data_IF_292951877636
#
_entry.id   IF_292951877636
#
_cell.length_a   1.000
_cell.length_b   1.000
_cell.length_c   1.000
_cell.angle_alpha   90.00
_cell.angle_beta   90.00
_cell.angle_gamma   90.00
#
_symmetry.space_group_name_H-M   'P 1'
#
loop_
_entity.id
_entity.type
_entity.pdbx_description
1 polymer ?
#
# COMPACT_ATOMS: atom_id res chain seq x y z
N UNK A 1 -11.16 31.15 17.33
CA UNK A 1 -12.09 30.78 16.02
C UNK A 1 -12.40 29.78 16.06
N UNK A 2 -13.97 29.21 15.17
CA UNK A 2 -14.09 27.83 15.16
C UNK A 2 -13.20 26.97 13.92
N UNK A 3 -12.59 27.73 13.33
CA UNK A 3 -12.10 27.49 11.97
C UNK A 3 -10.42 26.86 13.03
N UNK A 4 -10.30 27.42 13.86
CA UNK A 4 -8.62 26.70 14.82
C UNK A 4 -8.86 25.52 15.12
N UNK A 5 -10.58 24.57 15.39
CA UNK A 5 -10.21 23.96 16.31
C UNK A 5 -10.28 22.44 15.39
N UNK A 6 -10.59 21.88 14.17
CA UNK A 6 -10.30 21.31 13.05
C UNK A 6 -9.07 20.66 13.44
N UNK A 7 -7.37 21.89 12.67
CA UNK A 7 -6.65 21.85 12.70
C UNK A 7 -5.68 21.49 14.03
N UNK A 8 -6.27 21.78 14.83
CA UNK A 8 -5.61 21.23 16.78
C UNK A 8 -6.07 20.15 16.82
N UNK A 9 -6.72 19.70 16.78
CA UNK A 9 -7.72 18.22 16.65
C UNK A 9 -6.80 17.22 15.42
N UNK A 10 -6.21 17.66 14.67
CA UNK A 10 -5.88 16.71 13.75
C UNK A 10 -4.33 16.82 13.85
N UNK A 11 -3.91 17.99 14.72
CA UNK A 11 -2.45 17.81 15.04
C UNK A 11 -2.32 16.30 16.26
N UNK A 12 -2.97 17.00 17.30
CA UNK A 12 -3.21 15.65 18.25
C UNK A 12 -3.90 14.57 17.60
N UNK A 13 -4.67 13.72 16.86
CA UNK A 13 -4.66 12.85 15.92
C UNK A 13 -3.53 12.21 15.35
N UNK A 14 -2.46 13.01 14.95
CA UNK A 14 -1.33 12.70 14.48
C UNK A 14 -0.43 12.36 14.86
N UNK A 15 -0.47 13.17 16.44
CA UNK A 15 0.66 13.00 17.50
C UNK A 15 0.23 11.45 18.18
N UNK A 16 -1.23 11.10 18.55
CA UNK A 16 -1.23 9.96 19.05
C UNK A 16 -0.96 9.10 18.56
N UNK A 17 -1.42 9.37 17.22
CA UNK A 17 -0.97 8.14 16.06
C UNK A 17 0.06 7.67 15.79
N UNK A 18 1.52 8.43 15.84
CA UNK A 18 2.64 8.51 16.09
C UNK A 18 3.25 7.72 17.40
N UNK A 19 2.33 7.53 18.19
CA UNK A 19 2.61 7.74 19.62
C UNK A 19 2.32 5.93 20.31
N UNK A 20 1.32 5.58 18.81
CA UNK A 20 0.53 4.43 19.09
C UNK A 20 -0.94 4.64 19.79
N UNK A 21 -0.78 5.54 20.41
CA UNK A 21 -2.31 5.90 21.02
C UNK A 21 -3.28 5.62 20.05
N UNK A 22 -3.63 4.45 19.27
CA UNK A 22 -4.42 4.58 18.55
C UNK A 22 -6.15 5.16 18.86
N UNK A 23 -6.28 4.84 20.60
CA UNK A 23 -7.73 5.69 20.65
C UNK A 23 -8.05 6.74 20.99
N UNK A 24 -6.93 7.30 21.32
CA UNK A 24 -6.89 9.00 21.15
C UNK A 24 -6.52 9.68 19.91
N UNK A 25 -5.61 9.02 19.19
CA UNK A 25 -6.45 9.41 17.52
C UNK A 25 -7.19 9.27 16.89
N UNK A 26 -8.27 7.99 17.32
CA UNK A 26 -9.10 7.97 16.91
C UNK A 26 -10.16 8.91 17.46
N UNK A 27 -10.33 8.97 18.58
CA UNK A 27 -11.21 10.26 19.31
C UNK A 27 -11.13 11.40 18.54
N UNK A 28 -9.64 11.88 18.12
CA UNK A 28 -9.26 12.93 17.50
C UNK A 28 -9.78 13.41 16.01
N UNK A 29 -9.17 12.13 15.62
CA UNK A 29 -10.29 12.17 13.88
C UNK A 29 -11.62 12.37 13.76
N UNK A 30 -11.94 11.62 14.66
CA UNK A 30 -13.46 11.04 14.75
C UNK A 30 -13.99 12.27 14.91
N UNK A 31 -13.81 13.37 15.84
CA UNK A 31 -14.32 14.52 15.91
C UNK A 31 -14.34 15.56 14.98
N UNK A 32 -13.48 15.13 14.18
CA UNK A 32 -13.09 16.34 12.83
C UNK A 32 -14.34 15.10 11.68
N UNK A 33 -14.19 14.28 11.60
CA UNK A 33 -14.90 13.32 10.79
C UNK A 33 -16.43 13.70 10.86
N UNK A 34 -17.17 13.90 12.11
CA UNK A 34 -18.34 13.34 12.38
C UNK A 34 -18.68 15.00 12.51
N UNK A 35 -18.19 15.87 13.05
CA UNK A 35 -18.43 17.22 13.81
C UNK A 35 -18.08 18.16 12.59
N UNK A 36 -17.12 18.09 11.68
CA UNK A 36 -16.69 19.18 10.77
C UNK A 36 -16.66 18.61 9.28
N UNK A 37 -17.11 18.15 8.81
CA UNK A 37 -17.48 17.67 7.46
C UNK A 37 -17.05 18.51 6.05
N UNK A 38 -17.19 19.44 6.48
CA UNK A 38 -16.84 20.59 5.36
C UNK A 38 -15.45 20.98 6.04
N UNK A 39 -14.97 20.67 6.72
CA UNK A 39 -13.98 21.28 6.86
C UNK A 39 -12.38 21.11 6.23
N UNK A 40 -11.11 21.54 6.25
CA UNK A 40 -10.17 21.53 5.20
C UNK A 40 -9.84 20.46 6.00
N UNK A 41 -10.03 20.05 6.99
CA UNK A 41 -9.02 18.80 7.83
C UNK A 41 -9.55 17.57 7.80
N UNK A 42 -10.75 17.28 7.04
CA UNK A 42 -12.02 16.58 7.18
C UNK A 42 -11.35 15.42 6.32
N UNK A 43 -10.65 15.54 5.19
CA UNK A 43 -10.61 14.31 4.09
C UNK A 43 -8.83 14.10 5.11
N UNK A 44 -8.01 14.72 5.43
CA UNK A 44 -7.03 14.07 6.58
C UNK A 44 -6.95 13.49 7.69
N UNK A 45 -8.34 14.23 8.37
CA UNK A 45 -9.33 13.20 9.41
C UNK A 45 -9.51 11.50 9.24
N UNK A 46 -10.66 11.56 7.44
CA UNK A 46 -10.82 10.15 7.41
C UNK A 46 -9.76 9.72 6.91
N UNK A 47 -8.48 9.70 6.46
CA UNK A 47 -7.45 9.01 6.14
C UNK A 47 -6.40 8.78 7.61
N UNK A 48 -6.86 9.76 8.78
CA UNK A 48 -6.29 9.70 9.99
C UNK A 48 -6.99 8.43 10.76
N UNK A 49 -8.49 8.44 10.64
CA UNK A 49 -9.52 7.31 11.00
C UNK A 49 -9.51 6.11 10.65
N UNK A 50 -9.20 5.88 9.52
CA UNK A 50 -9.22 4.66 8.66
C UNK A 50 -7.56 4.39 9.06
N UNK A 51 -6.45 5.23 8.91
CA UNK A 51 -5.47 4.09 9.66
C UNK A 51 -5.29 3.56 10.69
N UNK A 52 -6.34 4.70 11.70
CA UNK A 52 -6.83 3.93 13.63
C UNK A 52 -7.84 2.68 13.46
N UNK A 53 -8.52 2.37 12.23
CA UNK A 53 -9.25 1.56 12.33
C UNK A 53 -8.63 0.15 11.57
N UNK A 54 -7.38 0.57 10.44
CA UNK A 54 -6.43 -1.00 10.22
C UNK A 54 -5.50 -1.01 11.48
N UNK A 55 -5.14 0.26 12.18
CA UNK A 55 -4.25 -0.20 13.23
C UNK A 55 -4.83 -1.39 14.84
N UNK A 56 -6.45 -1.13 14.59
CA UNK A 56 -7.22 -1.62 15.60
C UNK A 56 -7.55 -2.78 15.03
N UNK A 57 -7.55 -3.39 14.04
CA UNK A 57 -7.56 -4.90 12.92
C UNK A 57 -9.27 -4.75 12.61
N UNK A 58 -9.45 -3.42 12.71
CA UNK A 58 -11.21 -3.26 11.88
C UNK A 58 -11.31 -3.02 10.45
N UNK A 59 -10.50 -3.44 9.81
CA UNK A 59 -10.64 -4.17 7.75
C UNK A 59 -11.70 -3.48 7.94
N UNK A 60 -13.28 -3.75 8.52
CA UNK A 60 -14.80 -3.45 7.51
C UNK A 60 -14.52 -2.13 7.61
N UNK A 61 -14.34 -1.01 8.49
CA UNK A 61 -14.70 0.48 8.59
C UNK A 61 -13.29 1.29 8.11
N UNK A 62 -12.23 0.37 7.96
CA UNK A 62 -10.94 0.92 7.28
C UNK A 62 -11.48 1.09 5.68
N UNK A 63 -12.15 -0.31 5.09
CA UNK A 63 -12.52 -0.38 3.47
C UNK A 63 -13.52 1.03 3.55
N UNK A 64 -14.59 0.88 4.46
CA UNK A 64 -15.62 1.66 4.09
C UNK A 64 -14.90 2.91 3.96
N UNK A 65 -14.27 3.05 4.65
CA UNK A 65 -14.04 4.91 4.67
C UNK A 65 -13.68 5.20 3.34
N UNK A 66 -12.24 4.43 3.17
CA UNK A 66 -11.29 4.30 1.57
C UNK A 66 -12.01 4.72 0.55
N UNK A 67 -12.83 3.91 0.80
CA UNK A 67 -14.27 3.74 -0.70
C UNK A 67 -14.66 4.97 -0.29
N UNK A 68 -15.42 5.11 0.60
CA UNK A 68 -16.18 6.69 0.69
C UNK A 68 -15.49 7.91 -0.25
N UNK A 69 -14.13 7.93 0.79
CA UNK A 69 -13.14 8.70 0.13
C UNK A 69 -13.13 9.21 -1.77
N UNK A 70 -12.56 7.93 -1.99
CA UNK A 70 -12.57 7.40 -3.40
C UNK A 70 -13.90 7.58 -4.32
N UNK A 71 -15.04 7.45 -3.91
CA UNK A 71 -16.64 7.43 -4.55
C UNK A 71 -16.85 8.43 -4.84
N UNK A 72 -16.66 9.25 -4.09
CA UNK A 72 -17.26 10.77 -3.78
C UNK A 72 -16.18 11.53 -4.44
N UNK A 73 -14.96 11.45 -4.55
CA UNK A 73 -13.59 11.98 -4.95
C UNK A 73 -13.32 13.68 -4.99
N UNK A 74 -13.07 13.18 -3.13
CA UNK A 74 -13.19 14.70 -2.53
C UNK A 74 -11.52 15.19 -2.59
N UNK A 75 -11.94 16.21 -3.10
CA UNK A 75 -11.03 17.37 -3.68
C UNK A 75 -9.76 16.65 -4.05
N UNK A 76 -9.36 16.97 -5.56
CA UNK A 76 -8.61 16.26 -6.22
C UNK A 76 -6.53 16.28 -5.99
N UNK A 77 -6.81 17.12 -5.41
CA UNK A 77 -5.46 17.13 -4.86
C UNK A 77 -4.89 15.99 -3.70
N UNK A 78 -5.82 15.30 -3.14
CA UNK A 78 -6.11 14.31 -1.92
C UNK A 78 -6.34 13.48 -2.50
N UNK A 79 -6.23 13.09 -4.11
CA UNK A 79 -6.48 11.76 -4.69
C UNK A 79 -5.41 10.27 -4.53
N UNK A 80 -4.35 10.84 -4.71
CA UNK A 80 -3.11 10.11 -4.22
C UNK A 80 -3.10 10.00 -3.15
N UNK A 81 -3.20 10.58 -2.39
CA UNK A 81 -3.13 9.91 -0.66
C UNK A 81 -3.94 8.79 -0.46
N UNK A 82 -5.42 9.22 -0.62
CA UNK A 82 -6.48 8.39 -1.24
C UNK A 82 -6.32 6.92 -1.39
N UNK A 83 -5.48 6.83 -2.80
CA UNK A 83 -5.02 5.42 -3.39
C UNK A 83 -4.01 5.03 -2.36
N UNK A 84 -2.61 5.76 -1.96
CA UNK A 84 -2.12 5.33 -1.05
C UNK A 84 -2.20 4.39 0.25
N UNK A 85 -3.47 5.31 1.11
CA UNK A 85 -3.95 4.67 1.57
C UNK A 85 -4.92 3.06 1.22
N UNK A 86 -5.50 2.76 0.82
CA UNK A 86 -5.97 1.99 -0.03
C UNK A 86 -5.18 0.93 -0.09
N UNK A 87 -3.60 1.28 -0.92
CA UNK A 87 -2.49 0.16 -1.30
C UNK A 87 -2.05 -0.18 -0.04
N UNK A 88 -1.96 0.16 1.06
CA UNK A 88 -1.71 0.07 2.09
C UNK A 88 -2.70 -1.16 3.29
N UNK A 89 -3.64 -0.90 2.53
CA UNK A 89 -4.95 -1.96 3.35
C UNK A 89 -4.54 -3.13 2.42
N UNK A 90 -4.63 -2.76 1.61
CA UNK A 90 -3.84 -4.29 0.67
C UNK A 90 -2.85 -5.01 0.78
N UNK A 91 -1.54 -4.04 1.07
CA UNK A 91 -0.53 -4.38 1.81
C UNK A 91 -0.56 -5.53 3.29
N UNK A 92 -1.45 -4.61 3.75
CA UNK A 92 -1.75 -5.46 5.00
C UNK A 92 -2.68 -6.93 5.38
N UNK A 93 -3.29 -6.78 4.15
CA UNK A 93 -4.42 -8.22 3.39
C UNK A 93 -3.29 -8.89 2.91
N UNK A 94 -2.62 -8.71 2.15
CA UNK A 94 -1.57 -9.70 1.75
C UNK A 94 -0.75 -9.99 2.22
N UNK A 95 0.04 -9.48 3.70
CA UNK A 95 0.59 -9.94 4.93
C UNK A 95 -0.28 -11.08 5.62
N UNK A 96 -1.72 -10.73 5.94
CA UNK A 96 -2.41 -11.91 6.94
C UNK A 96 -2.54 -13.33 5.63
N UNK A 97 -2.87 -12.78 4.00
CA UNK A 97 -3.32 -14.26 3.32
C UNK A 97 -1.67 -14.79 3.32
N UNK A 98 -0.78 -14.40 3.42
CA UNK A 98 0.59 -14.93 3.37
C UNK A 98 0.35 -15.80 4.69
N UNK A 99 0.35 -15.46 5.84
CA UNK A 99 0.06 -16.62 6.89
C UNK A 99 -0.41 -17.76 7.12
N UNK A 100 -1.62 -17.70 6.31
CA UNK A 100 -3.10 -18.24 6.33
C UNK A 100 -3.00 -19.46 5.23
N UNK A 101 -3.05 -18.83 3.70
CA UNK A 101 -3.28 -19.59 2.26
C UNK A 101 -2.21 -19.55 1.59
N UNK A 102 -1.16 -18.74 1.72
CA UNK A 102 0.08 -18.51 0.45
C UNK A 102 -0.25 -17.69 -0.93
N UNK A 103 -1.61 -17.42 -0.68
CA UNK A 103 -2.56 -16.71 -2.20
C UNK A 103 -1.95 -15.09 -1.88
N UNK A 104 -1.17 -14.20 -1.23
CA UNK A 104 -0.53 -13.00 -1.07
C UNK A 104 -0.10 -12.42 -2.42
N UNK A 105 0.03 -13.22 -3.39
CA UNK A 105 0.53 -12.48 -4.53
C UNK A 105 -0.96 -11.86 -5.14
N UNK A 106 -2.00 -12.21 -5.07
CA UNK A 106 -3.11 -11.18 -5.57
C UNK A 106 -3.19 -9.90 -4.88
N UNK A 107 -3.00 -9.72 -3.54
CA UNK A 107 -3.39 -8.49 -2.97
C UNK A 107 -1.86 -7.88 -2.83
N UNK A 108 -1.03 -8.10 -3.28
CA UNK A 108 0.23 -6.82 -3.47
C UNK A 108 0.24 -6.87 -4.47
N UNK A 109 -0.20 -7.08 -5.71
CA UNK A 109 -0.66 -6.99 -6.86
C UNK A 109 -1.68 -6.04 -6.94
N UNK A 110 -2.57 -5.79 -6.28
CA UNK A 110 -3.76 -4.65 -6.09
C UNK A 110 -3.13 -3.89 -4.94
N UNK A 111 -2.19 -3.74 -4.64
CA UNK A 111 -1.59 -2.74 -3.81
C UNK A 111 -0.59 -1.43 -4.45
N UNK A 112 -0.04 -2.50 -5.16
CA UNK A 112 0.96 -1.85 -6.97
C UNK A 112 0.32 -1.34 -7.62
N UNK A 113 -0.98 -1.41 -8.01
CA UNK A 113 -1.95 -0.98 -8.84
C UNK A 113 -2.73 0.24 -8.29
N UNK A 114 -3.13 -0.12 -7.17
CA UNK A 114 -3.13 1.56 -6.62
C UNK A 114 -2.01 2.63 -6.09
N UNK A 115 -0.89 2.57 -6.22
CA UNK A 115 0.40 3.06 -6.10
C UNK A 115 0.74 3.50 -7.53
N UNK A 116 0.20 3.01 -8.30
CA UNK A 116 0.73 3.16 -10.07
C UNK A 116 -0.42 4.24 -10.40
N UNK A 117 -1.68 4.29 -9.70
CA UNK A 117 -3.04 4.98 -9.82
C UNK A 117 -2.30 6.59 -9.34
N UNK A 118 -2.07 6.34 -7.86
CA UNK A 118 -1.48 7.57 -7.33
C UNK A 118 -0.29 8.05 -7.61
N UNK A 119 0.54 7.47 -8.62
CA UNK A 119 1.54 8.45 -9.59
C UNK A 119 1.19 9.11 -10.52
N UNK A 120 0.29 8.66 -11.68
CA UNK A 120 0.10 8.50 -13.21
C UNK A 120 -1.63 9.99 -12.95
N UNK A 121 -1.96 10.23 -11.32
CA UNK A 121 -2.76 10.64 -11.36
C UNK A 121 -2.42 12.22 -11.54
N UNK A 122 -3.65 12.66 -12.52
CA UNK A 122 -3.12 14.00 -13.25
C UNK A 122 -3.89 15.03 -12.56
N UNK A 123 -4.49 15.49 -11.76
CA UNK A 123 -5.45 16.04 -11.19
C UNK A 123 -4.66 16.89 -9.89
N UNK A 124 -3.46 16.28 -9.23
CA UNK A 124 -2.66 16.48 -7.98
C UNK A 124 -0.94 16.61 -8.17
N UNK A 125 -0.14 17.05 -7.80
CA UNK A 125 0.81 17.66 -7.90
C UNK A 125 1.15 17.49 -6.48
N UNK A 126 0.25 16.41 -5.56
CA UNK A 126 0.86 15.62 -4.13
C UNK A 126 2.32 14.96 -3.74
N UNK A 127 3.18 15.72 -4.20
CA UNK A 127 4.93 14.98 -4.84
C UNK A 127 4.77 14.04 -3.35
N UNK A 128 4.41 14.46 -2.30
CA UNK A 128 4.58 13.39 -0.81
C UNK A 128 3.82 12.19 -0.89
N UNK A 129 2.71 12.33 -1.27
CA UNK A 129 1.40 11.00 -1.81
C UNK A 129 2.86 10.37 -2.96
N UNK A 130 3.01 11.18 -3.91
CA UNK A 130 3.30 10.48 -5.18
C UNK A 130 4.40 9.90 -5.06
N UNK A 131 5.54 10.19 -4.14
CA UNK A 131 6.77 10.17 -4.30
C UNK A 131 6.97 8.81 -2.76
N UNK A 132 5.84 9.04 -2.23
CA UNK A 132 5.60 7.94 -1.35
C UNK A 132 4.85 6.14 -1.98
N UNK A 133 4.36 6.81 -2.53
CA UNK A 133 3.72 5.56 -3.75
C UNK A 133 4.94 4.80 -4.46
N UNK A 134 5.65 5.82 -5.21
CA UNK A 134 6.88 5.70 -6.14
C UNK A 134 7.90 4.40 -5.14
N UNK A 135 8.50 4.92 -4.06
CA UNK A 135 9.03 4.16 -3.07
C UNK A 135 8.17 3.21 -2.38
N UNK A 136 6.98 2.40 -2.30
CA UNK A 136 6.27 1.95 -1.36
C UNK A 136 6.22 0.80 -2.69
N UNK A 137 6.43 1.06 -3.59
CA UNK A 137 6.41 -0.08 -4.87
C UNK A 137 7.19 -0.71 -4.84
N UNK A 138 8.67 -0.20 -4.42
CA UNK A 138 10.14 -0.64 -4.38
C UNK A 138 9.76 -1.54 -3.33
N UNK A 139 9.16 -1.24 -2.20
CA UNK A 139 9.15 -2.09 -0.86
C UNK A 139 8.47 -3.26 -1.25
N UNK A 140 7.06 -3.32 -1.99
CA UNK A 140 6.09 -4.43 -2.04
C UNK A 140 6.99 -5.27 -3.22
N UNK A 141 7.83 -4.93 -4.26
CA UNK A 141 8.78 -6.11 -5.00
C UNK A 141 9.68 -6.56 -4.15
N UNK A 142 10.33 -6.06 -3.38
CA UNK A 142 11.05 -6.69 -1.95
C UNK A 142 10.39 -7.87 -1.44
N UNK A 143 9.21 -7.52 -1.01
CA UNK A 143 8.25 -8.21 -0.22
C UNK A 143 8.08 -9.26 -0.94
N UNK A 144 8.06 -9.79 -2.57
CA UNK A 144 7.37 -10.34 -3.55
C UNK A 144 8.89 -11.18 -3.77
N UNK A 145 10.26 -10.47 -3.77
CA UNK A 145 11.61 -10.56 -4.12
C UNK A 145 11.83 -10.84 -5.67
N UNK A 146 11.29 -9.77 -6.28
CA UNK A 146 11.45 -9.43 -7.33
C UNK A 146 12.27 -8.13 -6.74
N UNK A 147 14.05 -8.39 -6.66
CA UNK A 147 14.72 -7.21 -6.37
C UNK A 147 15.44 -5.96 -7.59
N UNK A 148 14.86 -7.14 -8.70
CA UNK A 148 15.44 -6.25 -9.70
C UNK A 148 14.46 -5.31 -10.14
N UNK A 149 12.97 -5.95 -10.05
CA UNK A 149 11.97 -4.58 -9.94
C UNK A 149 11.68 -3.26 -9.13
N UNK A 150 12.12 -3.66 -7.45
CA UNK A 150 12.32 -3.41 -6.23
C UNK A 150 13.47 -1.66 -6.90
N UNK A 151 14.55 -2.46 -6.94
CA UNK A 151 15.78 -1.41 -7.36
C UNK A 151 15.14 -0.96 -8.12
N UNK A 152 14.36 -1.08 -9.37
CA UNK A 152 13.71 0.16 -10.87
C UNK A 152 12.60 0.39 -10.40
N UNK A 153 12.11 0.17 -9.02
CA UNK A 153 11.11 1.44 -8.31
C UNK A 153 11.44 2.48 -7.50
N UNK A 154 12.75 1.86 -6.59
CA UNK A 154 13.36 2.92 -6.26
C UNK A 154 14.04 3.89 -7.07
N UNK A 155 14.68 3.13 -7.83
CA UNK A 155 15.49 4.06 -8.96
C UNK A 155 14.53 5.44 -9.82
N UNK A 156 13.14 4.77 -9.71
CA UNK A 156 12.32 6.12 -10.91
C UNK A 156 11.82 6.69 -9.17
N UNK A 157 12.04 6.47 -7.73
CA UNK A 157 11.23 7.38 -6.85
C UNK A 157 12.71 8.87 -6.46
N UNK A 158 14.16 8.41 -7.17
CA UNK A 158 15.26 9.11 -6.84
C UNK A 158 15.12 9.96 -8.67
N UNK A 159 14.72 9.59 -9.88
CA UNK A 159 14.71 10.07 -10.29
C UNK A 159 13.59 11.28 -10.72
N UNK A 160 12.14 10.78 -10.51
CA UNK A 160 10.86 11.28 -10.96
C UNK A 160 10.63 12.52 -9.65
N UNK A 161 11.19 12.08 -8.19
CA UNK A 161 10.90 12.65 -7.01
C UNK A 161 12.20 13.42 -6.01
N UNK A 162 13.24 13.68 -6.79
CA UNK A 162 14.37 13.87 -6.15
C UNK A 162 14.13 15.24 -4.63
N UNK A 163 15.11 14.79 -4.25
CA UNK A 163 15.04 15.55 -2.81
C UNK A 163 13.61 15.26 -1.84
N UNK A 164 13.00 14.27 -2.19
CA UNK A 164 11.67 13.88 -1.35
C UNK A 164 12.31 12.90 -0.33
N UNK A 165 12.02 12.35 1.06
CA UNK A 165 12.56 11.81 2.04
C UNK A 165 12.52 10.28 1.31
N UNK A 166 11.60 10.48 0.32
CA UNK A 166 11.17 9.09 0.42
C UNK A 166 12.35 8.75 -1.08
N UNK A 167 12.85 9.36 -2.00
CA UNK A 167 13.85 9.12 -2.91
C UNK A 167 15.11 9.16 -2.04
N UNK A 168 15.08 9.74 -1.08
CA UNK A 168 16.45 9.52 0.34
C UNK A 168 16.62 8.09 0.72
N UNK A 169 15.54 7.75 1.36
CA UNK A 169 14.95 6.23 1.78
C UNK A 169 15.13 5.43 0.86
N UNK A 170 14.77 5.13 -0.54
CA UNK A 170 15.20 4.77 -1.89
C UNK A 170 16.77 4.14 -1.97
N UNK A 171 17.51 5.21 -1.85
CA UNK A 171 19.09 5.36 -1.63
C UNK A 171 19.50 3.93 -1.01
N UNK A 172 18.94 4.00 -0.21
CA UNK A 172 19.64 3.22 0.97
C UNK A 172 19.25 1.80 0.86
N UNK A 173 17.88 1.77 0.20
CA UNK A 173 17.43 0.66 0.38
C UNK A 173 18.02 -0.03 -1.31
N UNK A 174 18.24 0.56 -2.36
CA UNK A 174 18.98 -0.05 -3.57
C UNK A 174 20.19 -0.13 -2.63
N UNK A 175 20.99 0.33 -1.74
CA UNK A 175 22.11 0.20 -1.42
C UNK A 175 22.43 -1.83 -0.94
N UNK A 176 21.23 -1.53 -0.01
CA UNK A 176 21.08 -2.94 0.72
C UNK A 176 20.90 -4.24 -0.15
N UNK A 177 19.70 -3.71 -1.00
CA UNK A 177 19.41 -4.63 -2.07
C UNK A 177 20.90 -5.42 -3.26
N UNK A 178 21.13 -4.27 -3.42
CA UNK A 178 22.90 -4.37 -4.29
C UNK A 178 23.53 -5.40 -3.01
N UNK A 179 24.03 -5.29 -1.90
CA UNK A 179 24.88 -6.31 -1.35
C UNK A 179 24.26 -7.31 -1.04
N UNK A 180 22.65 -7.35 -0.66
CA UNK A 180 21.76 -8.92 -0.69
C UNK A 180 22.07 -9.50 -2.31
N UNK A 181 21.95 -9.19 -3.20
CA UNK A 181 22.42 -9.64 -4.93
C UNK A 181 23.81 -10.42 -5.06
N UNK A 182 24.81 -9.17 -4.56
CA UNK A 182 26.18 -9.59 -4.43
C UNK A 182 26.34 -10.58 -4.13
N UNK A 183 26.08 -10.70 -2.52
CA UNK A 183 26.42 -12.32 -1.87
C UNK A 183 25.51 -13.22 -2.47
N UNK A 184 24.32 -13.25 -2.55
CA UNK A 184 23.81 -14.39 -3.30
C UNK A 184 24.22 -14.96 -4.63
N UNK A 185 24.97 -13.93 -5.53
CA UNK A 185 25.58 -14.05 -6.67
C UNK A 185 26.98 -15.08 -6.27
N UNK A 186 27.59 -14.47 -5.03
CA UNK A 186 29.16 -15.03 -4.93
C UNK A 186 28.75 -16.29 -4.11
N UNK A 187 27.33 -16.74 -3.67
CA UNK A 187 27.00 -18.24 -3.33
C UNK A 187 27.04 -19.02 -4.13
N UNK A 188 26.31 -18.34 -4.90
CA UNK A 188 26.07 -19.40 -6.25
C UNK A 188 27.31 -19.51 -6.91
N UNK A 189 28.37 -18.99 -7.19
CA UNK A 189 29.87 -19.32 -7.71
C UNK A 189 30.69 -20.03 -6.83
N UNK A 190 30.64 -20.87 -5.72
CA UNK A 190 31.02 -21.36 -4.89
C UNK A 190 31.73 -20.51 -3.74
N UNK A 191 31.45 -19.25 -3.20
CA UNK A 191 32.14 -18.90 -2.50
C UNK A 191 31.69 -19.24 -0.99
N UNK A 192 32.83 -19.69 -0.01
CA UNK A 192 31.93 -19.92 1.58
C UNK A 192 31.94 -18.75 2.37
N UNK A 193 30.70 -18.61 2.99
CA UNK A 193 31.15 -17.53 3.82
C UNK A 193 30.80 -18.14 5.11
N UNK A 194 31.37 -17.62 6.70
CA UNK A 194 31.69 -18.02 7.96
C UNK A 194 30.51 -18.54 8.37
N UNK A 195 28.78 -18.01 8.34
CA UNK A 195 27.71 -17.59 8.82
C UNK A 195 26.54 -17.78 7.39
N UNK A 196 25.96 -18.66 6.81
CA UNK A 196 25.24 -18.45 5.77
C UNK A 196 23.78 -18.88 6.03
N UNK A 197 22.90 -17.56 6.24
CA UNK A 197 21.44 -17.49 6.21
C UNK A 197 20.74 -18.71 5.98
N UNK A 198 19.66 -19.37 6.92
CA UNK A 198 19.21 -20.46 6.14
C UNK A 198 18.14 -19.95 4.61
N UNK A 199 18.33 -21.37 3.70
CA UNK A 199 17.66 -20.93 2.39
C UNK A 199 16.68 -20.29 1.88
N UNK A 200 16.28 -19.23 1.74
CA UNK A 200 15.17 -18.44 1.54
C UNK A 200 14.52 -19.82 0.52
N UNK A 201 13.57 -20.51 0.89
CA UNK A 201 12.41 -21.68 0.14
C UNK A 201 11.65 -20.10 -0.33
N UNK A 202 12.13 -20.46 -2.28
CA UNK A 202 11.72 -19.69 -3.22
C UNK A 202 9.95 -20.55 -3.07
N UNK A 203 8.89 -19.57 -2.34
CA UNK A 203 7.13 -20.41 -2.64
C UNK A 203 7.13 -21.16 -4.08
N UNK A 204 7.62 -19.92 -5.35
CA UNK A 204 7.23 -20.43 -6.67
C UNK A 204 8.09 -21.25 -7.18
N UNK A 205 8.99 -22.31 -6.13
CA UNK A 205 9.78 -22.97 -6.99
C UNK A 205 9.47 -24.95 -6.79
N UNK A 206 8.00 -24.46 -5.60
CA UNK A 206 7.28 -26.00 -5.37
C UNK A 206 6.49 -26.43 -6.46
N UNK A 207 6.00 -25.86 -7.58
CA UNK A 207 4.66 -25.89 -8.10
C UNK A 207 5.12 -27.14 -9.33
N UNK A 208 5.65 -28.59 -8.34
CA UNK A 208 5.05 -29.36 -9.29
C UNK A 208 3.76 -29.81 -9.88
N UNK A 209 3.37 -29.52 -11.47
CA UNK A 209 1.63 -29.49 -11.92
C UNK A 209 1.54 -30.89 -11.00
N UNK A 210 0.02 -30.63 -10.54
CA UNK A 210 -0.99 -31.89 -9.72
C UNK A 210 -1.45 -32.29 -10.88
N UNK A 211 -1.66 -33.09 -10.98
CA UNK A 211 -3.03 -34.03 -11.91
C UNK A 211 -3.61 -33.15 -11.67
N UNK A 212 -4.94 -32.97 -13.39
CA UNK A 212 -5.99 -32.13 -13.19
C UNK A 212 -6.72 -33.78 -12.51
N UNK A 213 -7.59 -32.75 -11.63
CA UNK A 213 -8.78 -33.11 -10.55
C UNK A 213 -9.51 -32.11 -11.50
N UNK A 214 -10.59 -33.83 -12.23
CA UNK A 214 -12.06 -33.10 -12.53
C UNK A 214 -13.04 -32.42 -11.91
N UNK A 215 -13.82 -30.76 -12.53
CA UNK A 215 -14.77 -30.76 -11.59
C UNK A 215 -15.46 -31.42 -11.01
N UNK A 216 -15.47 -31.12 -9.49
CA UNK A 216 -16.70 -31.27 -9.00
C UNK A 216 -17.39 -29.66 -8.58
N UNK A 217 -18.51 -29.82 -9.19
CA UNK A 217 -19.94 -28.65 -8.65
C UNK A 217 -20.00 -28.31 -7.60
N UNK A 218 -19.11 -27.11 -7.14
CA UNK A 218 -20.02 -26.59 -5.88
C UNK A 218 -20.44 -24.59 -6.29
N UNK A 219 -21.54 -24.58 -6.75
CA UNK A 219 -22.21 -23.11 -6.67
C UNK A 219 -21.81 -22.79 -5.44
N UNK A 220 -21.11 -21.72 -4.98
CA UNK A 220 -21.15 -20.76 -4.31
C UNK A 220 -20.01 -19.66 -4.82
N UNK A 221 -20.29 -18.95 -5.51
CA UNK A 221 -19.64 -17.93 -6.21
C UNK A 221 -19.80 -16.41 -5.34
N UNK A 222 -18.82 -15.81 -4.91
CA UNK A 222 -19.22 -14.82 -4.29
C UNK A 222 -18.98 -13.77 -5.25
N UNK A 223 -20.02 -12.84 -5.83
CA UNK A 223 -20.07 -12.06 -7.12
C UNK A 223 -18.52 -10.89 -6.70
N UNK A 224 -17.96 -10.99 -8.52
CA UNK A 224 -16.77 -9.86 -8.30
C UNK A 224 -17.61 -8.66 -7.65
N UNK A 225 -16.82 -8.29 -7.03
CA UNK A 225 -16.92 -6.28 -7.00
C UNK A 225 -16.54 -6.04 -7.86
N UNK A 226 -17.42 -5.55 -9.01
CA UNK A 226 -17.49 -4.73 -9.86
C UNK A 226 -16.64 -3.49 -9.71
N UNK A 227 -15.47 -3.60 -10.23
CA UNK A 227 -14.52 -2.43 -9.95
C UNK A 227 -15.35 -1.10 -11.33
N UNK A 228 -15.49 -0.11 -10.38
CA UNK A 228 -16.76 0.94 -11.15
C UNK A 228 -15.92 1.91 -12.27
N UNK A 229 -14.50 1.83 -11.92
CA UNK A 229 -13.28 2.09 -12.88
C UNK A 229 -13.07 1.61 -14.09
N UNK A 230 -13.39 0.13 -14.45
CA UNK A 230 -13.44 -0.47 -15.72
C UNK A 230 -14.30 0.13 -16.54
N UNK A 231 -13.10 1.15 -17.32
CA UNK A 231 -13.92 2.11 -18.96
C UNK A 231 -14.67 1.05 -19.33
N UNK A 232 -16.03 1.23 -19.72
CA UNK A 232 -16.63 -0.01 -20.80
C UNK A 232 -16.03 0.21 -21.96
N UNK A 233 -15.75 -1.68 -22.01
CA UNK A 233 -14.88 -1.74 -23.66
C UNK A 233 -15.61 -0.85 -24.61
N UNK A 234 -15.55 0.13 -25.36
CA UNK A 234 -15.98 0.39 -26.73
C UNK A 234 -15.89 -0.16 -27.59
N UNK A 235 -14.80 -1.36 -27.67
CA UNK A 235 -15.18 -2.44 -28.91
C UNK A 235 -15.71 -2.66 -29.60
N UNK A 236 -16.98 -2.30 -29.93
CA UNK A 236 -18.44 -3.08 -30.30
C UNK A 236 -19.26 -1.72 -30.95
N UNK A 237 -19.49 -1.57 -32.24
CA UNK A 237 -20.43 -1.53 -33.12
C UNK A 237 -22.06 -2.15 -33.22
#
# INVERSE_FOLDING_TARGET
>A
SEEKQPVELLKYGDQFYAEGDYENAFRAYGIIYYNFPTSREYIDAALGLSKCYGAMENYEKEFDILFTLLRENLIPSKVPAVYTSIAGFYERSAGISEQITAESGNDYQKAISYLEKAISYPNSEDVQAKSYAQFKIGTLYEKLGDFEKAIGAYENALNNFPGSEWALRSEQNIGDLRVKLQRRADYQQGGLMPDAPPAEVNPASSLTPAPAETPQDSSNAIPPVDDPFLEPDTSGF
#
